data_IF_439480161652
#
_entry.id   IF_439480161652
#
_cell.length_a   1.000
_cell.length_b   1.000
_cell.length_c   1.000
_cell.angle_alpha   90.00
_cell.angle_beta   90.00
_cell.angle_gamma   90.00
#
_symmetry.space_group_name_H-M   'P 1'
#
loop_
_entity.id
_entity.type
_entity.pdbx_description
1 polymer ?
#
# COMPACT_ATOMS: atom_id res chain seq x y z
N UNK A 1 -35.79 2.44 -14.74
CA UNK A 1 -36.65 3.86 -15.76
C UNK A 1 -37.27 4.77 -14.51
N UNK A 2 -37.06 5.81 -14.61
CA UNK A 2 -37.62 6.46 -13.40
C UNK A 2 -39.78 6.34 -13.56
N UNK A 3 -39.70 6.66 -14.21
CA UNK A 3 -41.12 7.04 -14.53
C UNK A 3 -41.81 5.32 -13.99
N UNK A 4 -41.25 3.81 -14.36
CA UNK A 4 -41.88 3.12 -14.22
C UNK A 4 -41.32 2.94 -12.63
N UNK A 5 -40.12 3.06 -11.73
CA UNK A 5 -39.68 2.78 -10.96
C UNK A 5 -40.27 3.57 -10.14
N UNK A 6 -40.48 4.64 -10.04
CA UNK A 6 -41.64 5.35 -9.13
C UNK A 6 -43.16 5.28 -9.15
N UNK A 7 -43.37 5.05 -10.24
CA UNK A 7 -44.95 4.46 -10.21
C UNK A 7 -45.46 2.95 -9.73
N UNK A 8 -44.51 2.05 -9.83
CA UNK A 8 -44.86 0.91 -8.95
C UNK A 8 -44.28 0.55 -7.84
N UNK A 9 -43.55 1.60 -7.12
CA UNK A 9 -43.18 1.70 -5.15
C UNK A 9 -44.14 1.47 -4.66
N UNK A 10 -44.60 1.08 -3.60
CA UNK A 10 -44.84 1.60 -2.37
C UNK A 10 -44.68 3.08 -1.81
N UNK A 11 -42.64 3.34 -2.06
CA UNK A 11 -42.67 4.44 -1.57
C UNK A 11 -42.25 5.12 -2.78
N UNK A 12 -43.12 6.19 -3.81
CA UNK A 12 -42.59 6.31 -4.59
C UNK A 12 -41.89 7.84 -4.50
N UNK A 13 -41.40 8.46 -3.23
CA UNK A 13 -40.06 9.32 -3.27
C UNK A 13 -38.63 8.48 -3.13
N UNK A 14 -38.47 7.46 -2.22
CA UNK A 14 -37.34 6.46 -1.96
C UNK A 14 -37.20 5.78 -3.44
N UNK A 15 -38.23 5.56 -4.17
CA UNK A 15 -37.68 5.40 -5.40
C UNK A 15 -37.28 6.10 -7.03
N UNK A 16 -37.67 7.20 -6.87
CA UNK A 16 -37.40 8.36 -7.81
C UNK A 16 -35.87 9.03 -6.70
N UNK A 17 -35.83 8.98 -5.26
CA UNK A 17 -34.21 9.51 -5.55
C UNK A 17 -33.16 8.58 -5.81
N UNK A 18 -33.54 7.06 -6.08
CA UNK A 18 -32.94 6.11 -6.09
C UNK A 18 -32.95 5.95 -7.35
N UNK A 19 -33.53 6.62 -8.50
CA UNK A 19 -33.36 6.68 -10.05
C UNK A 19 -32.46 7.66 -10.26
N UNK A 20 -32.77 9.20 -9.36
CA UNK A 20 -31.96 10.21 -9.54
C UNK A 20 -30.55 10.46 -9.36
N UNK A 21 -30.42 9.35 -8.27
CA UNK A 21 -28.79 9.04 -7.46
C UNK A 21 -27.98 8.14 -8.82
N UNK A 22 -29.23 7.39 -9.52
CA UNK A 22 -28.38 6.49 -10.76
C UNK A 22 -27.83 7.47 -11.43
N UNK A 23 -28.63 8.27 -11.98
CA UNK A 23 -28.51 8.97 -12.94
C UNK A 23 -27.26 9.93 -13.01
N UNK A 24 -27.09 10.88 -11.53
CA UNK A 24 -25.88 11.66 -11.30
C UNK A 24 -24.84 10.91 -10.75
N UNK A 25 -24.50 9.40 -10.51
CA UNK A 25 -23.92 8.73 -10.47
C UNK A 25 -23.26 8.29 -11.73
N UNK A 26 -24.04 7.69 -12.94
CA UNK A 26 -23.42 7.95 -14.30
C UNK A 26 -22.99 9.01 -15.07
N UNK A 27 -23.13 10.34 -14.53
CA UNK A 27 -22.61 11.56 -14.74
C UNK A 27 -21.32 11.93 -14.34
N UNK A 28 -21.34 11.50 -12.98
CA UNK A 28 -20.06 11.73 -12.41
C UNK A 28 -19.04 10.66 -12.98
N UNK A 29 -19.32 9.45 -13.05
CA UNK A 29 -18.75 8.18 -14.03
C UNK A 29 -18.21 8.62 -15.53
N UNK A 30 -18.78 9.73 -15.98
CA UNK A 30 -18.18 10.19 -17.08
C UNK A 30 -17.25 12.47 -17.08
N UNK A 31 -16.97 12.21 -15.96
CA UNK A 31 -16.69 13.09 -14.98
C UNK A 31 -17.23 14.69 -14.82
N UNK A 32 -18.49 14.08 -15.14
CA UNK A 32 -19.67 15.64 -15.03
C UNK A 32 -20.30 15.56 -13.38
N UNK A 33 -19.74 16.40 -12.86
CA UNK A 33 -20.58 16.32 -11.29
C UNK A 33 -22.08 16.98 -11.22
N UNK A 34 -22.73 16.51 -10.77
CA UNK A 34 -24.05 17.41 -10.72
C UNK A 34 -24.12 18.03 -8.91
N UNK A 35 -23.64 19.32 -9.28
CA UNK A 35 -24.43 19.71 -7.58
C UNK A 35 -25.47 20.31 -6.92
N UNK A 36 -26.07 20.06 -6.08
CA UNK A 36 -27.12 20.66 -5.54
C UNK A 36 -28.32 19.88 -5.98
N UNK A 37 -28.32 18.63 -6.84
CA UNK A 37 -29.36 18.26 -7.42
C UNK A 37 -30.42 17.47 -6.11
N UNK A 38 -29.98 17.41 -5.05
CA UNK A 38 -30.86 16.94 -3.53
C UNK A 38 -31.48 18.12 -2.84
N UNK A 39 -31.77 19.12 -3.16
CA UNK A 39 -31.84 20.41 -2.42
C UNK A 39 -33.66 20.55 -3.38
N UNK A 40 -34.09 20.45 -2.29
CA UNK A 40 -35.85 20.63 -2.42
C UNK A 40 -36.63 19.45 -2.56
N UNK A 41 -36.12 17.90 -2.86
CA UNK A 41 -36.25 16.87 -3.24
C UNK A 41 -35.57 15.52 -2.59
N UNK A 42 -34.29 15.36 -2.69
CA UNK A 42 -34.25 14.10 -1.97
C UNK A 42 -32.76 14.19 -1.34
N UNK A 43 -33.34 15.46 -0.12
CA UNK A 43 -32.31 15.80 0.91
C UNK A 43 -31.85 14.70 1.60
N UNK A 44 -30.82 14.55 2.08
CA UNK A 44 -30.12 13.76 2.64
C UNK A 44 -29.55 14.65 4.14
N UNK A 45 -29.67 14.24 5.43
CA UNK A 45 -29.09 14.60 6.41
C UNK A 45 -27.79 13.39 6.92
N UNK A 46 -27.18 13.67 7.11
CA UNK A 46 -25.69 13.09 7.88
C UNK A 46 -25.35 12.53 9.04
N UNK A 47 -24.94 12.10 9.82
CA UNK A 47 -24.67 12.28 11.22
C UNK A 47 -23.65 13.04 11.55
N UNK A 48 -24.17 13.56 13.07
CA UNK A 48 -23.40 14.59 13.73
C UNK A 48 -22.25 14.90 12.73
N UNK A 49 -20.97 13.91 13.19
CA UNK A 49 -19.50 14.19 13.10
C UNK A 49 -18.99 13.92 11.19
N UNK A 50 -20.23 14.08 10.60
CA UNK A 50 -19.83 13.52 9.00
C UNK A 50 -20.64 14.92 8.58
N UNK A 51 -20.55 15.15 6.81
CA UNK A 51 -20.48 16.12 5.99
C UNK A 51 -21.13 15.49 5.20
N UNK A 52 -22.22 16.36 4.31
CA UNK A 52 -22.34 15.75 2.93
C UNK A 52 -21.68 16.18 1.54
N UNK A 53 -21.20 14.90 0.47
CA UNK A 53 -20.42 15.77 -0.16
C UNK A 53 -20.95 14.82 -1.21
N UNK A 54 -20.79 15.67 -2.88
CA UNK A 54 -21.04 14.91 -3.86
C UNK A 54 -19.59 14.92 -4.18
N UNK A 55 -18.89 14.45 -3.95
CA UNK A 55 -16.91 14.02 -4.07
C UNK A 55 -16.08 13.42 -3.05
N UNK A 56 -16.75 12.87 -2.05
CA UNK A 56 -16.05 11.48 -1.10
C UNK A 56 -15.21 10.96 -2.39
N UNK A 57 -14.32 10.59 -1.63
CA UNK A 57 -13.02 9.64 -2.47
C UNK A 57 -13.83 8.74 -1.26
N UNK A 58 -13.78 7.21 -1.91
CA UNK A 58 -14.42 6.10 -1.28
C UNK A 58 -12.74 5.65 -0.66
N UNK A 59 -11.56 5.87 -1.02
CA UNK A 59 -10.50 5.86 -0.43
C UNK A 59 -9.93 5.94 0.73
N UNK A 60 -8.80 6.07 1.63
CA UNK A 60 -8.27 7.18 2.85
C UNK A 60 -9.20 7.59 3.49
N UNK A 61 -10.47 7.34 4.22
CA UNK A 61 -11.35 7.71 4.75
C UNK A 61 -11.55 7.41 6.03
N UNK A 62 -10.84 6.07 6.12
CA UNK A 62 -11.30 5.61 7.66
C UNK A 62 -9.85 5.25 8.33
N UNK A 63 -9.70 5.43 9.84
CA UNK A 63 -8.43 4.96 10.62
C UNK A 63 -8.22 3.37 10.05
N UNK A 64 -8.52 2.68 9.69
CA UNK A 64 -8.24 1.23 9.66
C UNK A 64 -7.16 1.67 8.06
N UNK A 65 -7.19 2.57 7.19
CA UNK A 65 -6.71 2.84 5.94
C UNK A 65 -5.32 3.05 6.41
N UNK A 66 -5.31 4.37 7.51
CA UNK A 66 -3.85 4.84 7.92
C UNK A 66 -3.03 3.24 8.44
N UNK A 67 -3.87 2.69 9.05
CA UNK A 67 -2.85 1.32 9.48
C UNK A 67 -2.36 0.51 8.55
N UNK A 68 -3.02 0.01 7.50
CA UNK A 68 -2.87 -0.89 6.42
C UNK A 68 -3.24 0.17 4.83
N UNK A 69 -3.06 0.99 4.31
CA UNK A 69 -2.71 1.26 3.17
C UNK A 69 -3.30 0.26 1.97
N UNK A 70 -4.56 0.23 1.37
CA UNK A 70 -4.83 -0.52 0.30
C UNK A 70 -4.23 0.47 -1.10
N UNK A 71 -3.15 -0.02 -1.48
CA UNK A 71 -2.51 0.70 -3.17
C UNK A 71 -3.52 0.50 -3.86
N UNK A 72 -4.68 -0.76 -4.04
CA UNK A 72 -5.89 -1.27 -4.89
C UNK A 72 -6.83 0.27 -5.09
N UNK A 73 -6.78 0.87 -3.65
CA UNK A 73 -7.80 1.82 -3.87
C UNK A 73 -7.23 3.29 -4.69
N UNK A 74 -6.29 3.40 -4.90
CA UNK A 74 -5.75 4.80 -5.24
C UNK A 74 -6.16 4.55 -6.50
N UNK A 75 -6.52 3.14 -7.65
CA UNK A 75 -6.54 3.13 -8.94
C UNK A 75 -8.02 3.47 -9.42
N UNK A 76 -8.95 2.99 -8.46
CA UNK A 76 -10.69 2.94 -9.10
C UNK A 76 -11.30 4.41 -8.20
N UNK A 77 -10.96 5.56 -7.29
CA UNK A 77 -11.63 6.09 -6.98
C UNK A 77 -12.41 7.07 -7.76
N UNK A 78 -13.22 6.43 -8.37
CA UNK A 78 -14.51 7.63 -8.80
C UNK A 78 -15.18 8.26 -7.64
N UNK A 79 -14.99 9.17 -7.73
CA UNK A 79 -15.83 10.29 -6.36
C UNK A 79 -17.27 10.00 -6.06
N UNK A 80 -17.36 9.15 -5.21
CA UNK A 80 -19.01 9.06 -4.67
C UNK A 80 -19.46 10.44 -4.12
N UNK A 81 -20.89 10.23 -3.93
CA UNK A 81 -22.01 11.04 -3.44
C UNK A 81 -22.18 10.43 -2.17
N UNK A 82 -22.07 11.16 -1.04
CA UNK A 82 -22.90 10.84 0.10
C UNK A 82 -22.00 11.24 1.45
N UNK A 83 -22.81 10.29 2.61
CA UNK A 83 -21.52 10.85 4.27
C UNK A 83 -20.66 10.88 4.21
N UNK A 84 -19.50 11.44 4.49
CA UNK A 84 -18.26 10.92 4.55
C UNK A 84 -17.54 11.90 5.92
N UNK A 85 -16.39 11.68 6.16
CA UNK A 85 -15.50 12.74 7.00
C UNK A 85 -15.04 14.02 6.45
N UNK A 86 -15.34 14.96 7.30
CA UNK A 86 -14.78 16.46 6.59
C UNK A 86 -13.25 15.96 6.53
N UNK A 87 -12.70 17.28 5.83
CA UNK A 87 -10.84 16.99 5.05
C UNK A 87 -10.10 16.59 6.37
N UNK A 88 -8.94 16.30 6.64
CA UNK A 88 -8.18 15.64 7.89
C UNK A 88 -9.09 14.63 8.55
N UNK A 89 -10.10 14.12 8.82
CA UNK A 89 -10.50 13.51 9.59
C UNK A 89 -11.15 12.12 9.19
N UNK A 90 -10.90 11.31 9.95
CA UNK A 90 -11.19 9.67 9.63
C UNK A 90 -12.05 8.85 9.96
N UNK A 91 -12.97 7.96 9.79
CA UNK A 91 -13.83 7.32 10.12
C UNK A 91 -13.41 6.11 10.87
N UNK A 92 -13.82 6.33 12.20
CA UNK A 92 -13.97 5.23 12.92
C UNK A 92 -14.12 3.54 12.82
N UNK A 93 -13.73 2.33 13.40
CA UNK A 93 -13.65 1.38 13.09
C UNK A 93 -15.17 0.96 13.23
N UNK A 94 -16.10 1.70 14.11
CA UNK A 94 -18.05 1.51 14.24
C UNK A 94 -18.19 2.39 13.37
N UNK A 95 -17.91 2.86 12.58
CA UNK A 95 -19.15 3.93 11.24
C UNK A 95 -19.10 4.85 12.26
N UNK A 96 -19.12 5.29 13.64
CA UNK A 96 -19.81 6.20 14.19
C UNK A 96 -19.42 7.43 14.48
N UNK A 97 -18.25 8.01 14.28
CA UNK A 97 -17.62 8.91 14.35
C UNK A 97 -16.37 9.38 13.38
N UNK A 98 -16.24 10.71 12.88
CA UNK A 98 -15.17 10.77 12.02
C UNK A 98 -13.89 11.26 13.36
N UNK A 99 -12.97 11.30 13.26
CA UNK A 99 -11.67 11.40 14.67
C UNK A 99 -10.86 12.10 13.66
N UNK A 100 -9.57 12.84 14.52
CA UNK A 100 -8.68 13.35 13.55
C UNK A 100 -7.53 11.83 14.08
N UNK A 101 -6.75 11.75 12.57
CA UNK A 101 -5.74 11.26 12.75
C UNK A 101 -4.99 10.40 13.87
N UNK A 102 -4.84 11.58 14.70
CA UNK A 102 -4.18 11.08 16.19
C UNK A 102 -5.13 10.53 17.19
N UNK A 103 -6.33 10.61 16.83
CA UNK A 103 -7.26 9.40 17.86
C UNK A 103 -7.42 8.47 17.12
N UNK A 104 -6.79 7.81 15.59
CA UNK A 104 -7.40 6.67 15.71
C UNK A 104 -6.80 5.63 15.76
N UNK A 105 -7.38 4.57 16.23
CA UNK A 105 -6.99 3.15 16.88
C UNK A 105 -6.38 2.11 16.01
N UNK A 106 -5.70 1.97 16.74
CA UNK A 106 -4.24 0.71 15.81
C UNK A 106 -5.54 -0.57 16.47
N UNK A 107 -4.87 -1.57 15.17
CA UNK A 107 -5.42 -2.86 14.82
C UNK A 107 -4.32 -3.72 15.14
N UNK A 108 -4.46 -4.71 15.57
CA UNK A 108 -3.50 -6.31 15.87
C UNK A 108 -4.45 -7.46 16.26
N UNK A 109 -4.02 -8.08 15.75
CA UNK A 109 -4.90 -9.57 15.97
C UNK A 109 -6.38 -9.81 15.97
N UNK A 110 -6.66 -8.73 15.28
CA UNK A 110 -8.51 -8.60 15.17
C UNK A 110 -8.77 -7.64 16.32
N UNK A 111 -8.20 -7.38 17.59
CA UNK A 111 -8.09 -6.50 18.32
C UNK A 111 -8.07 -4.42 18.10
N UNK A 112 -9.15 -3.81 18.40
CA UNK A 112 -8.98 -2.52 18.22
C UNK A 112 -8.24 -2.13 19.74
N UNK A 113 -7.22 -1.40 19.58
CA UNK A 113 -6.34 -0.92 19.79
C UNK A 113 -6.38 0.65 20.37
N UNK A 114 -6.86 1.36 21.76
CA UNK A 114 -7.17 2.79 21.46
C UNK A 114 -5.78 3.54 21.30
N UNK A 115 -5.66 5.05 20.94
CA UNK A 115 -5.15 5.74 20.61
C UNK A 115 -4.02 5.80 21.90
N UNK A 116 -2.68 6.04 21.33
CA UNK A 116 -2.13 6.29 22.55
C UNK A 116 -1.68 5.20 23.27
N UNK A 117 -2.40 4.17 23.30
CA UNK A 117 -2.33 2.94 24.00
C UNK A 117 -1.02 1.99 23.59
N UNK A 118 -0.39 1.40 24.74
CA UNK A 118 0.80 0.76 24.39
C UNK A 118 0.70 -0.63 24.55
N UNK A 119 1.35 -1.86 23.55
CA UNK A 119 1.33 -3.40 23.69
C UNK A 119 2.51 -3.65 24.16
N UNK A 120 2.44 -4.61 24.23
CA UNK A 120 3.73 -5.10 24.70
C UNK A 120 3.97 -6.99 23.64
N UNK A 121 4.90 -6.78 22.84
CA UNK A 121 4.68 -8.18 21.50
C UNK A 121 5.86 -9.12 22.17
N UNK A 122 6.05 -8.87 23.10
CA UNK A 122 7.39 -9.89 23.58
C UNK A 122 8.87 -10.00 24.00
N UNK A 123 8.88 -9.06 22.96
CA UNK A 123 10.41 -7.89 22.17
C UNK A 123 10.69 -6.62 22.46
N UNK A 124 9.29 -6.11 22.22
CA UNK A 124 9.20 -4.41 22.31
C UNK A 124 8.07 -4.02 22.69
N UNK A 125 8.39 -3.08 23.04
CA UNK A 125 6.77 -2.45 23.56
C UNK A 125 6.36 -1.03 22.73
N UNK A 126 5.54 -1.63 21.97
CA UNK A 126 4.72 -0.93 20.58
C UNK A 126 3.95 0.48 21.28
N UNK A 127 3.65 1.51 20.87
CA UNK A 127 2.90 2.85 20.84
C UNK A 127 2.00 2.89 19.72
N UNK A 128 0.54 2.77 19.89
CA UNK A 128 -0.12 3.23 18.78
C UNK A 128 -0.47 4.73 18.92
N UNK A 129 0.05 5.26 17.70
CA UNK A 129 0.96 6.47 17.18
C UNK A 129 -0.47 6.80 16.06
N UNK A 130 -1.35 7.67 15.70
CA UNK A 130 -1.83 7.73 14.39
C UNK A 130 -2.68 6.83 13.80
N UNK A 131 -3.21 5.66 14.33
CA UNK A 131 -3.73 4.56 13.50
C UNK A 131 -2.70 3.32 13.51
N UNK A 132 -1.22 3.67 13.15
CA UNK A 132 -0.23 2.91 13.63
C UNK A 132 0.37 1.90 14.40
N UNK A 133 1.35 1.48 14.39
CA UNK A 133 1.95 1.07 15.52
C UNK A 133 3.78 1.60 15.72
N UNK A 134 4.15 2.74 16.20
CA UNK A 134 5.38 2.57 16.65
C UNK A 134 5.99 1.98 17.57
N UNK A 135 7.05 1.62 17.73
CA UNK A 135 7.46 0.20 18.45
C UNK A 135 9.06 0.87 18.42
N UNK A 136 9.91 1.04 19.31
CA UNK A 136 11.13 1.65 19.48
C UNK A 136 11.67 0.08 19.01
N UNK A 137 12.84 0.23 18.94
CA UNK A 137 14.12 -0.54 18.16
C UNK A 137 13.26 -2.17 17.20
N UNK A 138 11.65 -1.19 16.81
CA UNK A 138 11.54 -2.11 15.60
C UNK A 138 11.64 -0.72 14.72
N UNK A 139 12.81 -0.32 14.45
CA UNK A 139 12.92 0.34 12.92
C UNK A 139 12.51 -0.31 12.01
N UNK A 140 11.20 -0.31 11.47
CA UNK A 140 10.02 -0.78 10.50
C UNK A 140 10.58 -2.22 9.98
N UNK A 141 9.13 -2.84 10.85
CA UNK A 141 9.12 -4.58 10.55
C UNK A 141 7.76 -3.91 9.58
N UNK A 142 8.10 -3.15 8.58
CA UNK A 142 7.40 -3.30 7.58
C UNK A 142 8.12 -2.11 6.21
N UNK A 143 8.81 -2.83 5.49
CA UNK A 143 9.85 -1.58 4.83
C UNK A 143 10.87 -1.41 5.05
N UNK A 144 12.14 -2.41 5.46
CA UNK A 144 13.33 -2.00 5.59
C UNK A 144 13.73 -3.08 7.13
N UNK A 145 14.23 -4.18 6.11
CA UNK A 145 15.54 -5.24 6.33
C UNK A 145 16.25 -4.14 6.68
N UNK A 146 17.11 -3.86 7.16
CA UNK A 146 18.61 -3.24 7.24
C UNK A 146 19.29 -4.29 6.47
N UNK A 147 19.16 -3.77 5.53
CA UNK A 147 20.21 -3.86 3.79
C UNK A 147 21.37 -5.30 4.50
N UNK A 148 21.46 -6.21 4.43
CA UNK A 148 22.79 -7.24 5.16
C UNK A 148 24.18 -6.34 4.45
N UNK A 149 24.64 -5.74 5.51
CA UNK A 149 26.23 -5.43 5.15
C UNK A 149 26.78 -6.15 4.24
N UNK A 150 26.94 -5.68 2.92
CA UNK A 150 27.21 -4.26 2.79
C UNK A 150 26.30 -3.77 1.69
N UNK A 151 25.22 -4.60 1.65
CA UNK A 151 23.94 -4.16 0.65
C UNK A 151 23.35 -2.80 1.26
N UNK A 152 22.71 -1.56 0.33
CA UNK A 152 21.93 -0.50 0.79
C UNK A 152 20.49 -0.49 0.10
N UNK A 153 19.64 -0.34 0.32
CA UNK A 153 18.14 -0.08 0.28
C UNK A 153 17.59 1.46 -0.51
N UNK A 154 17.18 1.06 -2.07
CA UNK A 154 17.18 1.67 -2.89
C UNK A 154 15.15 1.42 -2.58
N UNK A 155 15.11 2.98 -2.98
CA UNK A 155 13.48 3.40 -2.91
C UNK A 155 13.10 4.28 -3.95
N UNK A 156 12.42 3.38 -4.90
CA UNK A 156 12.33 3.74 -6.43
C UNK A 156 11.24 4.96 -6.08
N UNK A 157 10.16 5.34 -4.92
CA UNK A 157 9.60 6.74 -4.95
C UNK A 157 10.62 7.89 -5.24
N UNK A 158 11.81 7.78 -4.61
CA UNK A 158 12.76 8.96 -4.55
C UNK A 158 14.05 8.80 -4.87
N UNK A 159 13.94 8.00 -5.94
CA UNK A 159 15.27 7.83 -7.16
C UNK A 159 15.13 8.45 -8.65
N UNK A 160 16.56 8.99 -9.14
CA UNK A 160 16.33 9.09 -9.97
C UNK A 160 15.41 8.19 -11.16
N UNK A 161 15.68 8.84 -12.29
CA UNK A 161 14.93 7.96 -13.22
C UNK A 161 15.94 6.71 -14.06
N UNK A 162 17.08 6.90 -13.86
CA UNK A 162 17.75 5.89 -14.40
C UNK A 162 18.77 5.18 -13.34
N UNK A 163 17.84 5.03 -12.16
CA UNK A 163 18.20 4.12 -11.34
C UNK A 163 17.45 3.25 -11.22
N UNK A 164 18.11 1.92 -11.41
CA UNK A 164 17.10 0.49 -11.49
C UNK A 164 17.00 -0.60 -10.12
N UNK A 165 16.20 -0.32 -9.49
CA UNK A 165 15.51 -1.07 -8.08
C UNK A 165 16.36 -2.99 -8.23
N UNK A 166 15.49 -3.37 -6.65
CA UNK A 166 16.22 -4.69 -6.78
C UNK A 166 15.99 -5.81 -7.60
N UNK A 167 14.95 -5.35 -8.41
CA UNK A 167 14.60 -6.26 -9.54
C UNK A 167 15.95 -6.67 -10.69
N UNK A 168 16.58 -5.76 -11.15
CA UNK A 168 17.96 -5.96 -11.50
C UNK A 168 19.22 -6.21 -10.56
N UNK A 169 19.10 -6.55 -9.72
CA UNK A 169 20.45 -6.96 -8.53
C UNK A 169 20.90 -8.00 -9.46
N UNK A 170 22.03 -8.18 -9.73
CA UNK A 170 22.81 -9.15 -10.32
C UNK A 170 23.28 -10.23 -9.47
N UNK A 171 23.05 -11.68 -9.39
CA UNK A 171 24.05 -12.33 -8.80
C UNK A 171 25.44 -13.24 -9.48
N UNK A 172 25.98 -14.08 -8.35
CA UNK A 172 26.99 -14.75 -9.37
C UNK A 172 26.21 -15.82 -10.16
N UNK A 173 24.90 -15.79 -10.26
CA UNK A 173 24.14 -16.70 -11.18
C UNK A 173 23.47 -16.35 -12.36
N UNK A 174 23.42 -14.86 -12.72
CA UNK A 174 22.78 -14.18 -13.47
C UNK A 174 24.17 -13.24 -13.76
N UNK A 175 24.62 -13.16 -14.07
CA UNK A 175 25.96 -12.12 -14.13
C UNK A 175 25.76 -11.55 -15.83
N UNK A 176 25.65 -12.05 -17.27
CA UNK A 176 25.30 -11.84 -17.73
C UNK A 176 23.76 -11.86 -18.18
N UNK A 177 23.23 -11.97 -17.25
CA UNK A 177 21.60 -11.02 -17.26
C UNK A 177 21.48 -9.77 -18.28
N UNK A 178 20.92 -9.70 -19.09
CA UNK A 178 20.77 -8.34 -19.21
C UNK A 178 19.38 -7.83 -18.64
N UNK A 179 18.97 -6.82 -17.62
CA UNK A 179 18.10 -5.73 -17.03
C UNK A 179 17.07 -5.34 -18.37
N UNK A 180 15.83 -5.95 -18.57
CA UNK A 180 14.78 -5.65 -19.10
C UNK A 180 13.65 -5.14 -18.78
N UNK A 181 13.77 -4.95 -17.37
CA UNK A 181 12.67 -4.49 -16.78
C UNK A 181 12.14 -2.99 -16.58
N UNK A 182 11.09 -2.37 -16.96
CA UNK A 182 10.84 -0.81 -17.20
C UNK A 182 10.27 -0.53 -15.79
N UNK A 183 10.21 -1.05 -14.81
CA UNK A 183 9.51 -0.53 -13.79
C UNK A 183 10.19 -0.95 -12.52
N UNK A 184 10.98 0.15 -11.47
CA UNK A 184 11.69 0.01 -10.33
C UNK A 184 10.93 -0.85 -9.49
N UNK A 185 11.79 -1.84 -8.70
CA UNK A 185 11.18 -1.82 -7.60
C UNK A 185 11.90 -1.91 -5.93
N UNK A 186 11.56 -1.59 -5.22
CA UNK A 186 12.12 -0.82 -3.92
C UNK A 186 12.75 -1.97 -3.46
N UNK A 187 14.08 -1.76 -3.31
CA UNK A 187 14.33 -3.23 -2.23
C UNK A 187 16.06 -3.66 -2.12
N UNK A 188 16.42 -4.05 -1.86
CA UNK A 188 18.27 -4.14 -1.60
C UNK A 188 19.25 -4.55 -2.71
N UNK A 189 20.03 -3.62 -2.86
CA UNK A 189 20.93 -3.92 -3.84
C UNK A 189 22.36 -3.63 -3.40
N UNK A 190 23.33 -4.07 -4.02
CA UNK A 190 24.77 -4.11 -3.94
C UNK A 190 25.14 -2.80 -4.21
N UNK A 191 26.23 -2.41 -3.60
CA UNK A 191 26.99 -1.12 -4.42
C UNK A 191 27.59 -1.83 -5.43
N UNK A 192 27.92 -0.09 -6.53
CA UNK A 192 28.64 -0.97 -7.78
C UNK A 192 29.74 -1.17 -7.80
N UNK A 193 29.87 -2.39 -9.34
CA UNK A 193 30.52 -3.00 -9.11
C UNK A 193 30.67 -4.05 -8.30
N UNK A 194 29.40 -4.79 -7.54
CA UNK A 194 29.73 -5.76 -6.82
C UNK A 194 28.49 -6.89 -7.55
N UNK A 195 28.57 -8.06 -6.96
CA UNK A 195 27.15 -9.13 -7.46
C UNK A 195 26.73 -9.62 -5.83
N UNK A 196 25.67 -10.20 -6.01
CA UNK A 196 25.31 -11.11 -4.80
C UNK A 196 25.65 -12.08 -4.78
N UNK A 197 26.05 -12.74 -3.27
CA UNK A 197 26.76 -14.50 -3.06
C UNK A 197 25.71 -14.81 -2.63
N UNK A 198 23.98 -14.51 -3.05
CA UNK A 198 22.64 -14.50 -2.97
C UNK A 198 23.03 -15.92 -1.28
N UNK A 199 23.66 -15.10 -0.56
CA UNK A 199 23.66 -15.32 1.07
C UNK A 199 23.56 -14.04 2.11
N UNK A 200 23.39 -12.65 1.79
CA UNK A 200 23.43 -11.44 1.74
C UNK A 200 24.56 -10.61 1.91
N UNK A 201 25.57 -11.64 1.33
CA UNK A 201 27.40 -10.79 1.35
C UNK A 201 27.14 -10.26 -0.56
N UNK A 202 27.82 -8.86 -0.34
CA UNK A 202 28.15 -8.93 -2.08
C UNK A 202 29.65 -9.03 -1.97
N UNK A 203 29.78 -9.48 -3.12
CA UNK A 203 31.51 -9.65 -3.46
C UNK A 203 31.68 -9.61 -5.59
N UNK A 204 32.87 -9.15 -5.77
CA UNK A 204 33.31 -8.95 -7.02
C UNK A 204 33.25 -10.39 -8.14
N UNK A 205 32.70 -9.41 -9.21
CA UNK A 205 32.18 -10.76 -10.03
C UNK A 205 33.16 -11.37 -10.55
N UNK A 206 34.37 -11.38 -10.07
CA UNK A 206 35.44 -11.89 -10.69
C UNK A 206 35.85 -12.99 -9.66
N UNK A 207 35.14 -13.16 -8.26
CA UNK A 207 35.14 -13.35 -7.02
C UNK A 207 34.24 -15.02 -6.77
N UNK A 208 33.26 -14.56 -7.43
CA UNK A 208 32.34 -15.88 -8.01
C UNK A 208 32.87 -17.17 -7.52
N UNK A 209 32.03 -17.89 -7.23
CA UNK A 209 32.77 -19.29 -7.00
C UNK A 209 32.05 -19.78 -8.42
N UNK A 210 32.88 -20.85 -8.82
CA UNK A 210 32.49 -21.43 -9.59
C UNK A 210 31.91 -23.45 -8.78
N UNK A 211 30.86 -23.34 -9.77
CA UNK A 211 30.54 -24.92 -9.13
C UNK A 211 30.71 -26.19 -10.41
N UNK A 212 31.60 -27.27 -9.17
CA UNK A 212 32.02 -28.34 -10.56
C UNK A 212 31.49 -29.87 -9.61
N UNK A 213 30.47 -30.46 -9.95
CA UNK A 213 29.52 -31.31 -9.16
C UNK A 213 28.71 -31.30 -8.29
N UNK A 214 29.00 -31.65 -7.15
CA UNK A 214 28.37 -30.60 -6.04
C UNK A 214 28.81 -29.91 -4.81
N UNK A 215 29.94 -29.16 -5.31
CA UNK A 215 31.08 -28.12 -4.87
C UNK A 215 31.60 -27.02 -5.35
N UNK A 216 31.59 -26.09 -4.61
CA UNK A 216 31.93 -24.78 -4.70
C UNK A 216 33.25 -24.46 -4.40
N UNK A 217 33.47 -23.58 -5.98
CA UNK A 217 35.20 -23.66 -5.74
C UNK A 217 35.63 -22.51 -5.67
N UNK A 218 36.54 -21.43 -5.31
CA UNK A 218 36.81 -19.96 -4.61
C UNK A 218 37.26 -19.35 -6.02
N UNK A 219 37.51 -18.62 -6.81
CA UNK A 219 38.46 -17.96 -7.61
C UNK A 219 39.58 -18.74 -8.04
N UNK A 220 40.17 -19.15 -8.65
CA UNK A 220 41.87 -19.24 -8.56
C UNK A 220 42.02 -20.51 -7.85
N UNK A 221 41.16 -21.20 -7.71
CA UNK A 221 41.22 -22.63 -7.10
C UNK A 221 41.56 -23.89 -8.45
N UNK A 222 42.54 -24.39 -8.86
CA UNK A 222 43.00 -25.50 -9.61
C UNK A 222 42.86 -26.34 -9.34
N UNK A 223 41.68 -26.86 -10.29
CA UNK A 223 40.64 -28.99 -9.64
C UNK A 223 41.95 -29.54 -10.86
N UNK A 224 42.41 -30.82 -10.32
CA UNK A 224 43.07 -31.83 -10.61
C UNK A 224 42.16 -32.67 -11.23
N UNK A 225 41.40 -32.83 -12.23
CA UNK A 225 40.27 -33.64 -12.87
C UNK A 225 41.14 -34.43 -13.04
N UNK A 226 41.62 -36.05 -12.85
CA UNK A 226 41.88 -36.88 -13.33
C UNK A 226 40.99 -37.57 -14.28
N UNK A 227 41.63 -37.05 -15.90
CA UNK A 227 40.66 -37.42 -17.14
C UNK A 227 40.93 -39.65 -17.02
N UNK A 228 39.68 -39.87 -16.98
CA UNK A 228 39.48 -41.09 -17.29
C UNK A 228 39.88 -40.94 -18.83
N UNK A 229 40.49 -42.19 -18.96
CA UNK A 229 40.52 -42.82 -20.42
C UNK A 229 39.47 -43.35 -20.75
#
# INVERSE_FOLDING_TARGET
NCIYDTCNSEKSEEALCAALSTYAKKCSENDLKIVGWRTGICEMSCPESMIFSYSFSACNSTCRFLAQPNTFCDLSGLPVEGCGCPEGTFLTPNLDQCVEAKKCPCFHNNEIIPAESSINTGIVTCKCIRGVFECPGQFRASIGEECPTPMYYVECLSADPDVVGSECQKSCKTQDMHCYNEECVSGCICPDGLVSDDQGGCIPENECPCVYGESFYNSGHVLSILCNT
#
